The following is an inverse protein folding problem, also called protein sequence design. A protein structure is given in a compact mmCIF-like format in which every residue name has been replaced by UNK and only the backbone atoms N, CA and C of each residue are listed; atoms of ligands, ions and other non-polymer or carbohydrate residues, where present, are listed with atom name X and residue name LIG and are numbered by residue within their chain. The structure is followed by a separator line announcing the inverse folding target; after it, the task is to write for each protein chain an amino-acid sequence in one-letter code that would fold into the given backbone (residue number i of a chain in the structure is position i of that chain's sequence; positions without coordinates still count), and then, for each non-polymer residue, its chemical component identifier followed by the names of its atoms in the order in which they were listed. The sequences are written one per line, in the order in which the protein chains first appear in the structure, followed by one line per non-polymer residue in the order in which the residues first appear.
data_IF_715069973793
#
_entry.id   IF_715069973793
#
_cell.length_a   1.000
_cell.length_b   1.000
_cell.length_c   1.000
_cell.angle_alpha   90.00
_cell.angle_beta   90.00
_cell.angle_gamma   90.00
#
_symmetry.space_group_name_H-M   'P 1'
#
loop_
_entity.id
_entity.type
_entity.pdbx_description
1 polymer ?
#
# COMPACT_ATOMS: atom_id res chain seq x y z
N UNK A 1 -6.68 -32.79 -26.31
CA UNK A 1 -7.53 -32.86 -25.08
C UNK A 1 -7.56 -31.95 -24.46
N UNK A 2 -8.75 -31.49 -24.34
CA UNK A 2 -9.56 -30.65 -23.04
C UNK A 2 -8.95 -31.12 -22.32
N UNK A 3 -8.14 -30.47 -21.09
CA UNK A 3 -7.87 -30.87 -19.89
C UNK A 3 -8.96 -30.20 -19.04
N UNK A 4 -10.15 -30.17 -18.85
CA UNK A 4 -11.13 -28.99 -18.11
C UNK A 4 -10.32 -28.98 -16.39
N UNK A 5 -9.69 -29.61 -15.86
CA UNK A 5 -8.97 -29.27 -14.68
C UNK A 5 -7.53 -28.42 -15.41
N UNK A 6 -7.17 -28.07 -16.92
CA UNK A 6 -6.52 -27.21 -17.03
C UNK A 6 -7.08 -25.90 -17.83
N UNK A 7 -8.58 -25.91 -17.94
CA UNK A 7 -9.01 -24.60 -18.40
C UNK A 7 -9.21 -23.61 -17.56
N UNK A 8 -9.19 -22.25 -17.94
CA UNK A 8 -9.64 -21.30 -17.37
C UNK A 8 -10.95 -20.85 -17.55
N UNK A 9 -12.03 -20.46 -16.88
CA UNK A 9 -13.37 -19.49 -17.24
C UNK A 9 -13.01 -17.93 -15.90
N UNK A 10 -12.65 -16.93 -17.16
CA UNK A 10 -12.79 -15.56 -16.21
C UNK A 10 -13.64 -14.51 -17.01
N UNK A 11 -13.78 -13.42 -15.99
CA UNK A 11 -14.34 -12.50 -16.12
C UNK A 11 -13.61 -11.09 -16.48
N UNK A 12 -13.43 -10.62 -17.64
CA UNK A 12 -12.90 -9.67 -17.59
C UNK A 12 -13.75 -8.08 -17.58
N UNK A 13 -13.02 -7.48 -16.83
CA UNK A 13 -13.64 -6.34 -16.58
C UNK A 13 -13.01 -4.66 -17.05
N UNK A 14 -13.44 -4.04 -17.60
CA UNK A 14 -12.85 -2.61 -17.27
C UNK A 14 -13.91 -1.70 -16.11
N UNK A 15 -12.84 -0.81 -15.55
CA UNK A 15 -13.25 0.08 -14.24
C UNK A 15 -13.33 1.42 -15.06
N UNK A 16 -14.59 2.07 -14.28
CA UNK A 16 -13.80 3.82 -15.07
C UNK A 16 -14.64 4.51 -16.37
N UNK A 17 -15.72 3.44 -16.86
CA UNK A 17 -15.93 3.77 -18.07
C UNK A 17 -15.44 3.52 -19.42
N UNK A 18 -13.97 2.72 -19.06
CA UNK A 18 -13.11 2.78 -20.63
C UNK A 18 -13.27 1.95 -21.44
N UNK A 19 -13.29 2.52 -22.57
CA UNK A 19 -13.45 1.68 -23.91
C UNK A 19 -12.98 0.32 -23.55
N UNK A 20 -13.60 -0.88 -24.48
CA UNK A 20 -13.13 -2.38 -24.96
C UNK A 20 -12.70 -2.23 -26.70
N UNK A 21 -13.24 -1.46 -27.21
CA UNK A 21 -12.34 -1.42 -28.72
C UNK A 21 -10.97 -1.37 -28.46
N UNK A 22 -11.22 -2.84 -29.51
CA UNK A 22 -9.55 -3.48 -29.83
C UNK A 22 -8.82 -4.14 -29.17
N UNK A 23 -10.03 -4.55 -27.65
CA UNK A 23 -8.88 -5.54 -26.70
C UNK A 23 -9.44 -6.94 -27.11
N UNK A 24 -8.28 -7.58 -26.19
CA UNK A 24 -8.59 -9.18 -26.60
C UNK A 24 -8.81 -9.87 -25.58
N UNK A 25 -9.95 -10.99 -25.92
CA UNK A 25 -10.49 -11.67 -24.99
C UNK A 25 -9.59 -13.06 -24.57
N UNK A 26 -8.60 -12.19 -23.94
CA UNK A 26 -7.16 -13.52 -23.13
C UNK A 26 -7.09 -13.30 -21.61
N UNK A 27 -6.48 -14.11 -21.42
CA UNK A 27 -6.69 -14.50 -19.58
C UNK A 27 -4.71 -15.26 -20.24
N UNK A 28 -4.52 -14.41 -19.00
CA UNK A 28 -2.80 -15.36 -18.74
C UNK A 28 -2.74 -16.04 -17.88
N UNK A 29 -2.39 -17.25 -18.18
CA UNK A 29 -2.22 -18.73 -17.65
C UNK A 29 -1.88 -18.55 -15.62
N UNK A 30 -0.83 -17.50 -15.45
CA UNK A 30 -1.07 -17.62 -14.19
C UNK A 30 -1.49 -16.49 -13.51
N UNK A 31 -2.78 -16.28 -14.54
CA UNK A 31 -3.80 -15.60 -13.21
C UNK A 31 -4.69 -16.11 -11.98
N UNK A 32 -4.71 -17.43 -11.92
CA UNK A 32 -4.82 -18.55 -10.64
C UNK A 32 -2.92 -18.51 -10.30
N UNK A 33 -3.03 -18.00 -9.01
CA UNK A 33 -1.65 -18.70 -8.59
C UNK A 33 -1.35 -20.11 -8.39
N UNK A 34 -0.36 -20.59 -8.30
CA UNK A 34 -0.29 -21.55 -7.59
C UNK A 34 -0.58 -22.12 -6.53
N UNK A 35 -1.81 -23.37 -6.17
CA UNK A 35 -2.21 -23.85 -5.26
C UNK A 35 -3.73 -23.27 -4.75
N UNK A 36 -3.87 -22.14 -5.43
CA UNK A 36 -5.26 -21.94 -5.72
C UNK A 36 -5.99 -22.02 -6.36
N UNK A 37 -7.30 -22.01 -6.33
CA UNK A 37 -8.66 -22.54 -7.29
C UNK A 37 -9.16 -21.15 -8.09
N UNK A 38 -9.06 -20.22 -7.49
CA UNK A 38 -9.73 -19.03 -8.07
C UNK A 38 -8.76 -18.11 -7.93
N UNK A 39 -8.58 -16.93 -8.97
CA UNK A 39 -7.84 -15.74 -8.99
C UNK A 39 -8.18 -14.42 -9.15
N UNK A 40 -7.80 -13.36 -8.40
CA UNK A 40 -8.55 -12.17 -9.02
C UNK A 40 -7.34 -11.73 -8.91
N UNK A 41 -7.09 -10.61 -10.37
CA UNK A 41 -6.49 -9.66 -10.80
C UNK A 41 -6.72 -8.32 -10.81
N UNK A 42 -6.21 -7.51 -10.31
CA UNK A 42 -5.90 -5.85 -10.27
C UNK A 42 -5.13 -5.51 -11.30
N UNK A 43 -5.30 -4.59 -12.68
CA UNK A 43 -4.19 -4.46 -13.57
C UNK A 43 -3.35 -3.77 -12.94
N UNK A 44 -1.79 -3.39 -13.53
CA UNK A 44 -0.67 -3.26 -13.13
C UNK A 44 -1.33 -1.66 -13.35
N UNK A 45 -1.86 -1.10 -14.05
CA UNK A 45 -2.30 0.38 -14.37
C UNK A 45 -3.05 0.97 -13.27
N UNK A 46 -4.40 0.03 -12.89
CA UNK A 46 -5.23 0.27 -11.29
C UNK A 46 -4.25 0.28 -9.79
N UNK A 47 -3.32 -0.71 -10.14
CA UNK A 47 -2.68 -0.66 -8.85
C UNK A 47 -1.73 0.56 -8.57
N UNK A 48 -0.94 0.78 -9.75
CA UNK A 48 -0.08 2.02 -9.75
C UNK A 48 -1.54 3.16 -9.50
N UNK A 49 -2.05 3.55 -9.77
CA UNK A 49 -2.56 4.83 -10.18
C UNK A 49 -3.73 5.43 -9.22
N UNK A 50 -4.51 3.78 -8.91
CA UNK A 50 -5.58 4.06 -7.81
C UNK A 50 -5.37 3.67 -6.12
N UNK A 51 -3.86 3.07 -6.16
CA UNK A 51 -3.93 2.38 -5.16
C UNK A 51 -1.91 3.04 -4.61
N UNK A 52 -0.91 2.70 -5.48
CA UNK A 52 0.08 3.40 -4.95
C UNK A 52 0.33 4.70 -4.58
N UNK A 53 -0.15 5.60 -5.84
CA UNK A 53 -0.38 7.09 -6.24
C UNK A 53 -0.98 8.04 -5.07
N UNK A 54 -2.32 7.36 -4.79
CA UNK A 54 -3.09 7.76 -3.44
C UNK A 54 -2.30 7.38 -2.32
N UNK A 55 -1.36 6.42 -1.98
CA UNK A 55 -0.88 6.39 -0.52
C UNK A 55 0.35 7.07 -0.23
N UNK A 56 0.90 7.85 -1.92
CA UNK A 56 2.19 8.44 -1.33
C UNK A 56 1.92 9.77 -1.11
N UNK A 57 1.45 10.23 -1.12
CA UNK A 57 1.12 11.99 0.28
C UNK A 57 1.01 11.79 1.18
N UNK A 58 0.45 10.62 1.41
CA UNK A 58 0.21 10.05 3.11
C UNK A 58 1.50 9.79 3.54
N UNK A 59 2.11 8.69 2.92
CA UNK A 59 3.67 8.56 3.33
C UNK A 59 4.61 9.39 3.39
N UNK A 60 4.34 10.69 2.55
CA UNK A 60 5.58 11.98 2.61
C UNK A 60 4.74 13.05 2.36
N UNK A 61 4.91 13.63 3.55
CA UNK A 61 3.59 14.23 4.38
C UNK A 61 4.28 15.82 3.44
N UNK A 62 3.50 16.49 2.79
CA UNK A 62 3.50 17.64 2.00
C UNK A 62 4.03 17.23 0.29
N UNK A 63 4.07 15.98 0.44
CA UNK A 63 3.73 15.44 -1.61
C UNK A 63 2.33 15.59 -1.73
N UNK A 64 1.59 15.88 -2.93
CA UNK A 64 0.29 16.40 -3.56
C UNK A 64 0.34 15.44 -4.86
N UNK A 65 -0.59 14.89 -4.97
CA UNK A 65 -1.43 14.51 -6.30
C UNK A 65 -0.61 14.76 -7.61
N UNK A 66 -0.74 16.09 -7.88
CA UNK A 66 -0.20 16.59 -8.65
C UNK A 66 1.22 16.42 -8.69
N UNK A 67 1.91 16.85 -8.11
CA UNK A 67 3.10 16.07 -8.32
C UNK A 67 3.67 14.71 -8.46
N UNK A 68 2.91 14.42 -8.52
CA UNK A 68 3.30 12.73 -8.82
C UNK A 68 3.08 12.53 -10.22
N UNK A 69 3.93 11.83 -11.03
CA UNK A 69 3.99 11.46 -12.54
C UNK A 69 3.87 9.76 -12.49
N UNK A 70 3.42 9.61 -13.51
CA UNK A 70 4.03 8.09 -13.94
C UNK A 70 5.03 7.75 -15.16
N UNK A 71 5.32 6.35 -14.83
CA UNK A 71 6.74 6.08 -16.21
C UNK A 71 5.64 5.60 -17.09
N UNK A 72 6.28 5.56 -18.01
CA UNK A 72 6.15 5.39 -19.24
C UNK A 72 5.25 3.79 -19.13
N UNK A 73 4.27 3.02 -19.90
CA UNK A 73 2.61 1.87 -19.77
C UNK A 73 2.72 1.91 -18.41
N UNK A 74 2.55 2.70 -17.68
CA UNK A 74 2.13 2.50 -15.91
C UNK A 74 3.11 1.88 -15.59
N UNK A 75 4.17 1.52 -15.99
CA UNK A 75 5.40 0.77 -14.96
C UNK A 75 5.39 1.34 -13.56
N UNK A 76 5.32 2.42 -13.52
CA UNK A 76 5.67 2.88 -12.17
C UNK A 76 5.56 4.49 -11.76
N UNK A 77 5.88 5.14 -10.52
CA UNK A 77 5.22 6.20 -10.14
C UNK A 77 6.34 7.17 -10.26
N UNK A 78 6.75 8.10 -10.66
CA UNK A 78 7.92 9.45 -10.38
C UNK A 78 7.29 10.79 -9.89
N UNK A 79 8.55 11.86 -9.63
CA UNK A 79 7.69 13.31 -9.56
C UNK A 79 7.86 14.04 -11.28
N UNK A 80 6.78 14.76 -10.98
CA UNK A 80 6.99 15.48 -12.20
C UNK A 80 7.54 17.34 -11.44
N UNK A 81 7.57 16.89 -9.95
CA UNK A 81 8.07 18.11 -9.50
C UNK A 81 9.26 18.32 -7.92
N UNK A 82 9.89 18.86 -7.55
CA UNK A 82 10.51 18.69 -6.28
C UNK A 82 9.85 19.18 -5.37
N UNK A 83 8.85 18.79 -4.36
CA UNK A 83 7.38 19.65 -3.50
C UNK A 83 8.93 19.41 -2.09
N UNK A 84 8.45 20.58 -1.43
CA UNK A 84 8.67 20.56 -0.17
C UNK A 84 7.71 19.86 0.92
N UNK A 85 8.32 18.62 1.40
CA UNK A 85 7.95 18.11 2.33
C UNK A 85 7.79 18.78 3.67
N UNK A 86 7.05 18.08 4.28
CA UNK A 86 6.33 18.79 5.80
C UNK A 86 7.58 18.87 6.84
N UNK A 87 7.56 20.01 7.80
CA UNK A 87 8.88 20.28 7.69
C UNK A 87 8.94 19.47 9.27
N UNK A 88 10.38 19.18 9.69
CA UNK A 88 10.70 18.44 10.96
C UNK A 88 11.23 18.70 11.99
N UNK A 89 11.25 18.74 12.97
CA UNK A 89 11.60 19.23 14.00
C UNK A 89 12.80 18.11 14.85
N UNK A 90 13.90 18.75 14.84
CA UNK A 90 14.89 18.04 15.51
C UNK A 90 15.39 18.73 16.86
N UNK A 91 15.66 18.15 17.77
CA UNK A 91 16.44 19.07 18.88
C UNK A 91 16.15 20.70 18.83
N UNK A 92 14.86 20.72 18.36
CA UNK A 92 14.57 22.45 19.10
C UNK A 92 14.80 23.09 17.48
N UNK A 93 15.35 22.40 16.95
CA UNK A 93 15.19 23.45 15.23
C UNK A 93 14.39 22.67 14.23
N UNK A 94 13.66 23.50 13.36
CA UNK A 94 12.76 23.59 12.63
C UNK A 94 13.63 22.77 11.00
N UNK A 95 13.74 21.96 10.25
CA UNK A 95 14.29 21.99 8.48
C UNK A 95 13.06 21.88 8.15
N UNK A 96 13.32 22.05 6.78
CA UNK A 96 12.25 22.11 5.56
C UNK A 96 13.05 21.27 4.78
N UNK A 97 12.46 19.74 4.24
CA UNK A 97 13.22 18.49 3.64
C UNK A 97 12.50 18.93 2.23
N UNK A 98 13.11 18.39 1.09
CA UNK A 98 12.59 18.42 0.00
C UNK A 98 12.85 17.05 -0.90
N UNK A 99 11.36 16.61 -1.25
CA UNK A 99 11.69 15.37 -2.34
C UNK A 99 12.44 15.99 -3.26
N UNK A 100 13.98 15.57 -4.04
CA UNK A 100 14.55 15.93 -4.91
C UNK A 100 13.99 14.64 -5.93
N UNK A 101 13.86 13.77 -5.53
CA UNK A 101 13.37 12.26 -6.82
C UNK A 101 12.64 11.38 -5.85
N UNK A 102 12.04 10.39 -6.70
CA UNK A 102 11.28 9.59 -6.09
C UNK A 102 11.32 8.38 -7.06
N UNK A 103 11.20 7.68 -6.91
CA UNK A 103 10.74 6.48 -8.54
C UNK A 103 9.71 4.93 -7.64
N UNK A 104 8.91 4.70 -7.97
CA UNK A 104 8.38 3.41 -7.38
C UNK A 104 8.58 2.42 -8.71
N UNK A 105 8.89 1.23 -8.93
CA UNK A 105 8.53 0.81 -10.28
C UNK A 105 8.15 -0.82 -9.62
N UNK A 106 7.07 -1.47 -10.60
CA UNK A 106 6.62 -2.55 -10.16
C UNK A 106 7.03 -3.70 -10.98
N UNK A 107 7.62 -4.82 -9.76
CA UNK A 107 8.28 -6.01 -10.73
C UNK A 107 7.72 -7.12 -10.74
N UNK A 108 8.13 -8.33 -11.56
CA UNK A 108 7.49 -9.65 -10.47
C UNK A 108 7.99 -9.94 -8.79
N UNK A 109 7.08 -10.04 -8.38
CA UNK A 109 7.02 -10.41 -6.61
C UNK A 109 7.81 -8.92 -5.58
N UNK A 110 7.74 -8.13 -6.42
CA UNK A 110 7.78 -6.57 -6.13
C UNK A 110 7.63 -5.64 -6.42
N UNK A 111 7.83 -4.33 -5.49
CA UNK A 111 7.89 -2.75 -5.66
C UNK A 111 9.19 -2.59 -5.36
N UNK A 112 10.03 -2.17 -6.25
CA UNK A 112 11.41 -1.27 -6.31
C UNK A 112 11.00 0.33 -5.42
N UNK A 113 11.92 1.03 -4.63
CA UNK A 113 11.52 2.36 -4.30
C UNK A 113 12.53 2.82 -4.22
N UNK A 114 12.84 4.28 -4.91
CA UNK A 114 14.25 5.07 -4.45
C UNK A 114 13.31 6.33 -3.86
N UNK A 115 13.42 7.10 -3.31
CA UNK A 115 13.43 8.38 -2.79
C UNK A 115 14.64 8.96 -2.38
N UNK A 116 15.21 10.53 -2.71
CA UNK A 116 16.12 10.71 -2.36
C UNK A 116 15.38 12.46 -2.22
N UNK A 117 15.96 12.79 -0.36
CA UNK A 117 15.42 14.47 0.11
C UNK A 117 16.77 15.04 0.70
N UNK A 118 16.29 16.63 0.38
CA UNK A 118 17.59 17.51 0.53
C UNK A 118 17.31 17.81 1.29
N UNK A 119 17.60 18.80 2.85
CA UNK A 119 17.55 19.30 3.40
C UNK A 119 18.23 20.62 3.94
N UNK A 120 18.22 21.66 3.66
CA UNK A 120 18.50 23.22 4.65
C UNK A 120 19.02 22.64 5.40
N UNK A 121 20.24 22.73 6.21
CA UNK A 121 20.78 22.71 7.48
C UNK A 121 20.80 23.99 8.18
N UNK A 122 22.03 25.01 6.92
CA UNK A 122 22.31 26.10 7.32
C UNK A 122 22.64 26.76 5.95
N UNK A 123 22.54 28.17 5.63
CA UNK A 123 23.13 28.81 4.57
C UNK A 123 24.66 28.29 4.24
N UNK A 124 24.32 27.75 2.75
CA UNK A 124 25.51 26.92 1.98
C UNK A 124 25.95 25.51 2.43
N UNK A 125 24.89 24.87 3.52
CA UNK A 125 25.09 23.70 3.53
C UNK A 125 23.87 22.68 3.69
N UNK A 126 23.84 21.59 3.01
CA UNK A 126 22.89 20.69 2.67
C UNK A 126 22.94 19.43 3.29
N UNK A 127 22.23 18.54 3.54
CA UNK A 127 21.78 17.30 3.96
C UNK A 127 21.12 16.19 3.33
N UNK A 128 21.75 15.63 2.45
CA UNK A 128 21.07 14.64 1.25
C UNK A 128 21.13 12.75 1.94
N UNK A 129 20.19 12.61 2.03
CA UNK A 129 19.55 11.13 1.87
C UNK A 129 18.74 9.72 0.86
N UNK A 130 19.71 9.36 0.57
CA UNK A 130 18.74 8.56 -0.85
C UNK A 130 18.35 7.09 -0.03
N UNK A 131 17.19 6.85 -0.36
CA UNK A 131 17.10 5.32 0.46
C UNK A 131 16.59 4.32 -0.92
N UNK A 132 16.90 3.65 -1.18
CA UNK A 132 16.12 2.61 -1.57
C UNK A 132 15.89 1.47 -1.24
N UNK A 133 14.74 0.80 -1.14
CA UNK A 133 13.88 -0.06 -0.25
C UNK A 133 13.07 -0.96 -1.61
N UNK A 134 12.99 -2.57 -1.53
CA UNK A 134 11.96 -3.23 -2.35
C UNK A 134 10.55 -3.98 -0.97
N UNK A 135 9.50 -3.84 -1.31
CA UNK A 135 8.42 -4.75 -1.08
C UNK A 135 7.52 -5.53 -1.18
N UNK A 136 7.34 -6.57 -1.00
CA UNK A 136 6.67 -7.48 -1.34
C UNK A 136 5.16 -7.32 -0.62
N UNK A 137 3.99 -7.72 -1.51
CA UNK A 137 2.83 -8.07 -0.96
C UNK A 137 2.64 -9.85 -0.52
N UNK A 138 1.66 -9.89 0.80
CA UNK A 138 1.78 -11.18 1.34
C UNK A 138 0.15 -11.07 1.74
N UNK A 139 -0.21 -12.34 1.76
CA UNK A 139 -1.24 -12.61 2.60
C UNK A 139 -0.52 -12.99 4.32
N UNK A 140 -1.29 -12.20 5.15
CA UNK A 140 -0.81 -12.30 7.17
C UNK A 140 -1.67 -12.61 7.53
N UNK A 141 -2.21 -13.64 8.93
CA UNK A 141 -2.64 -13.92 9.95
C UNK A 141 -2.64 -12.71 10.63
N UNK A 142 -4.01 -12.25 11.07
CA UNK A 142 -4.38 -11.49 12.28
C UNK A 142 -4.15 -11.99 13.33
N UNK A 143 -3.99 -11.35 14.53
CA UNK A 143 -4.01 -11.86 16.03
C UNK A 143 -5.46 -12.15 16.00
N UNK A 144 -6.41 -11.62 15.77
CA UNK A 144 -8.05 -12.26 15.33
C UNK A 144 -8.37 -13.48 14.42
N UNK A 145 -7.41 -14.10 14.24
CA UNK A 145 -7.72 -15.19 13.60
C UNK A 145 -8.37 -15.05 11.91
N UNK A 146 -8.60 -13.71 11.59
CA UNK A 146 -8.56 -13.19 9.73
C UNK A 146 -7.48 -13.31 9.12
N UNK A 147 -7.55 -13.12 7.97
CA UNK A 147 -6.25 -12.54 7.03
C UNK A 147 -6.47 -10.93 6.53
N UNK A 148 -4.73 -10.60 6.21
CA UNK A 148 -5.31 -9.25 5.76
C UNK A 148 -3.61 -9.18 4.79
N UNK A 149 -4.05 -8.35 4.09
CA UNK A 149 -2.93 -7.83 2.39
C UNK A 149 -2.36 -7.25 3.86
N UNK A 150 -0.44 -8.02 3.67
CA UNK A 150 0.39 -6.99 4.48
C UNK A 150 1.27 -6.47 3.16
N UNK A 151 2.52 -5.08 3.23
CA UNK A 151 3.60 -4.93 2.28
C UNK A 151 4.64 -5.03 3.11
N UNK A 152 5.23 -6.05 2.82
CA UNK A 152 6.56 -6.33 3.58
C UNK A 152 7.81 -6.25 2.87
N UNK A 153 8.82 -5.85 3.73
CA UNK A 153 10.08 -5.48 3.12
C UNK A 153 10.17 -6.73 2.92
N UNK A 154 11.42 -7.03 1.69
CA UNK A 154 12.34 -7.42 1.23
C UNK A 154 13.73 -7.05 1.15
N UNK A 155 14.49 -7.94 2.55
CA UNK A 155 16.04 -7.46 2.69
C UNK A 155 15.95 -5.77 3.43
N UNK A 156 16.99 -5.47 3.70
CA UNK A 156 17.55 -4.37 4.17
C UNK A 156 17.52 -3.13 2.91
N UNK A 157 16.56 -2.44 3.60
CA UNK A 157 17.17 -0.93 2.74
C UNK A 157 18.47 -0.61 2.61
N UNK A 158 18.80 -0.11 1.46
CA UNK A 158 20.00 0.60 0.96
C UNK A 158 19.86 2.19 1.56
N UNK A 159 20.60 2.78 2.35
CA UNK A 159 20.79 3.70 3.30
C UNK A 159 21.71 4.55 2.85
N UNK A 160 21.87 5.66 1.47
CA UNK A 160 23.28 6.77 1.37
C UNK A 160 23.06 7.73 1.88
N UNK A 161 24.24 8.58 2.40
CA UNK A 161 23.91 9.70 3.38
C UNK A 161 25.19 10.70 3.35
N UNK A 162 25.13 11.91 2.33
CA UNK A 162 25.90 12.92 2.49
C UNK A 162 25.50 14.09 2.56
N UNK A 163 27.14 14.90 2.53
CA UNK A 163 26.81 15.95 2.53
C UNK A 163 27.29 17.44 1.49
N UNK A 164 26.72 18.37 1.39
CA UNK A 164 26.95 19.70 -0.19
C UNK A 164 27.24 20.83 0.65
N UNK A 165 28.42 21.12 0.35
CA UNK A 165 28.90 22.54 0.81
C UNK A 165 29.34 23.03 0.08
N UNK A 166 28.82 24.58 0.04
CA UNK A 166 28.97 25.39 -1.09
C UNK A 166 30.84 26.03 -0.98
N UNK A 167 31.16 26.22 -2.89
CA UNK A 167 32.56 26.96 -2.53
C UNK A 167 32.90 27.91 -1.63
N UNK A 168 33.50 28.40 -1.05
CA UNK A 168 34.22 29.18 0.25
C UNK A 168 34.07 29.46 1.19
N UNK A 169 33.28 28.36 1.64
CA UNK A 169 32.40 28.43 2.90
C UNK A 169 33.23 27.60 4.09
N UNK A 170 34.08 28.11 4.78
CA UNK A 170 34.54 27.52 6.10
C UNK A 170 33.75 26.88 6.91
N UNK A 171 34.02 25.92 7.06
CA UNK A 171 32.55 24.83 7.88
C UNK A 171 33.61 25.03 9.48
N UNK A 172 33.23 25.63 10.20
CA UNK A 172 33.64 25.85 11.64
C UNK A 172 33.20 24.06 12.68
N UNK A 173 33.74 23.65 13.05
CA UNK A 173 33.99 22.16 13.73
C UNK A 173 32.29 22.11 14.49
N UNK A 174 31.89 23.05 14.79
CA UNK A 174 30.39 22.99 15.95
C UNK A 174 29.72 22.61 14.28
N UNK A 175 29.82 22.69 13.16
CA UNK A 175 28.55 22.62 11.66
C UNK A 175 29.08 20.96 11.89
N UNK A 176 30.03 20.52 12.41
CA UNK A 176 30.29 18.80 12.59
C UNK A 176 29.48 17.77 13.28
N UNK A 177 28.62 18.70 14.16
CA UNK A 177 27.41 18.32 15.10
C UNK A 177 26.48 18.21 14.68
N UNK A 178 26.31 19.41 14.00
CA UNK A 178 24.52 19.71 13.18
C UNK A 178 24.15 18.19 12.52
N UNK A 179 25.52 17.64 11.85
CA UNK A 179 25.59 16.31 10.70
C UNK A 179 24.95 15.24 11.09
N UNK A 180 25.06 15.24 12.68
CA UNK A 180 24.73 13.64 13.25
C UNK A 180 22.82 14.13 13.44
N UNK A 181 22.29 14.90 13.34
CA UNK A 181 21.38 15.65 13.66
C UNK A 181 20.38 15.74 12.60
N UNK A 182 21.14 15.83 11.60
CA UNK A 182 20.59 16.18 10.29
C UNK A 182 20.45 14.97 9.50
N UNK A 183 21.54 13.73 9.45
CA UNK A 183 21.69 12.22 9.58
C UNK A 183 20.50 12.19 10.32
N UNK A 184 19.90 12.08 11.25
CA UNK A 184 18.88 11.33 12.05
C UNK A 184 17.69 12.02 11.62
N UNK A 185 17.20 13.05 11.29
CA UNK A 185 16.51 14.14 10.15
C UNK A 185 15.39 13.29 9.25
N UNK A 186 16.95 13.19 8.35
CA UNK A 186 16.64 13.15 6.67
C UNK A 186 16.60 11.16 7.08
N UNK A 187 16.96 10.25 7.85
CA UNK A 187 16.83 9.09 8.30
C UNK A 187 15.55 8.58 8.10
N UNK A 188 15.03 9.77 9.58
CA UNK A 188 12.81 9.51 10.17
C UNK A 188 12.24 9.95 8.68
N UNK A 189 13.07 10.94 7.76
CA UNK A 189 11.33 10.87 7.14
C UNK A 189 11.77 9.76 5.61
N UNK A 190 13.22 9.26 5.26
CA UNK A 190 13.32 8.55 4.37
C UNK A 190 12.64 6.99 5.15
N UNK A 191 13.65 6.50 6.04
CA UNK A 191 12.99 5.06 6.87
C UNK A 191 11.54 4.83 7.40
N UNK A 192 10.69 6.33 7.81
CA UNK A 192 9.30 6.22 8.01
C UNK A 192 9.00 6.29 6.52
N UNK A 193 9.34 6.95 5.57
CA UNK A 193 8.01 6.69 4.10
C UNK A 193 8.23 5.88 3.53
N UNK A 194 9.23 4.66 3.78
CA UNK A 194 9.13 3.49 3.19
C UNK A 194 9.08 2.23 4.39
N UNK A 195 9.76 2.33 5.68
CA UNK A 195 9.78 1.44 6.40
C UNK A 195 8.81 0.79 7.18
N UNK A 196 7.50 1.73 7.14
CA UNK A 196 5.79 1.38 8.16
C UNK A 196 5.40 1.87 7.80
N UNK A 197 5.32 3.49 7.48
CA UNK A 197 4.34 3.84 6.02
C UNK A 197 3.59 3.68 4.99
N UNK A 198 3.91 2.66 4.36
CA UNK A 198 3.50 2.40 2.97
C UNK A 198 2.29 1.32 3.27
N UNK A 199 2.51 0.39 4.25
CA UNK A 199 1.32 -0.25 4.31
C UNK A 199 0.09 0.44 4.71
N UNK A 200 -0.24 1.37 5.78
CA UNK A 200 -1.41 1.67 5.82
C UNK A 200 -2.21 3.01 5.06
N UNK A 201 -1.47 3.64 4.05
CA UNK A 201 -1.80 4.28 3.51
C UNK A 201 -2.19 3.45 1.72
N UNK A 202 -1.31 2.38 1.51
CA UNK A 202 -1.78 1.45 0.95
C UNK A 202 -3.43 0.75 0.81
N UNK A 203 -3.47 0.63 2.61
CA UNK A 203 -4.94 0.15 2.83
C UNK A 203 -5.91 1.13 2.58
N UNK A 204 -5.37 2.23 2.91
CA UNK A 204 -6.56 3.56 3.05
C UNK A 204 -7.14 3.90 1.24
N UNK A 205 -6.00 3.26 0.30
CA UNK A 205 -6.44 3.25 -1.05
C UNK A 205 -6.96 2.41 -1.83
N UNK A 206 -6.86 1.04 -0.81
CA UNK A 206 -7.46 -0.07 -1.45
C UNK A 206 -9.05 -0.16 -0.77
N UNK A 207 -9.07 0.10 0.20
CA UNK A 207 -10.31 0.01 1.09
C UNK A 207 -11.12 1.19 1.08
N UNK A 208 -10.43 2.47 1.04
CA UNK A 208 -10.87 4.05 1.30
C UNK A 208 -12.62 4.26 0.59
N UNK A 209 -12.27 4.13 -0.28
CA UNK A 209 -13.99 3.89 -0.84
C UNK A 209 -15.33 3.08 -0.98
N UNK A 210 -14.68 2.13 0.31
CA UNK A 210 -15.80 1.39 0.44
C UNK A 210 -16.60 1.66 1.71
N UNK A 211 -17.79 1.33 1.66
CA UNK A 211 -19.23 2.09 2.71
C UNK A 211 -18.69 1.77 3.62
N UNK A 212 -18.61 0.58 4.72
CA UNK A 212 -17.76 0.10 5.33
C UNK A 212 -16.32 0.60 6.24
N UNK A 213 -15.62 1.75 5.13
CA UNK A 213 -14.37 2.24 5.79
C UNK A 213 -14.78 3.55 5.90
N UNK A 214 -14.75 3.06 7.87
CA UNK A 214 -14.78 4.50 8.18
C UNK A 214 -13.38 5.39 8.79
N UNK A 215 -13.71 6.49 9.30
CA UNK A 215 -12.84 7.52 9.86
C UNK A 215 -11.90 7.02 11.12
N UNK A 216 -12.72 6.12 11.79
CA UNK A 216 -11.96 5.75 12.80
C UNK A 216 -11.35 4.56 12.44
N UNK A 217 -11.93 3.98 11.55
CA UNK A 217 -10.42 2.82 10.81
C UNK A 217 -9.26 3.43 10.07
N UNK A 218 -9.45 4.09 9.44
CA UNK A 218 -8.50 4.78 8.93
C UNK A 218 -7.53 5.51 9.93
N UNK A 219 -7.97 5.86 10.93
CA UNK A 219 -7.17 6.48 12.25
C UNK A 219 -6.35 5.58 12.67
N UNK A 220 -6.94 4.43 12.66
CA UNK A 220 -6.15 2.59 13.65
C UNK A 220 -5.66 2.42 12.49
N UNK A 221 -5.64 2.21 11.07
CA UNK A 221 -4.69 1.90 9.81
C UNK A 221 -3.87 2.52 10.35
N UNK A 222 -3.74 3.97 10.26
CA UNK A 222 -2.48 5.32 9.82
C UNK A 222 -1.35 5.28 11.33
N UNK A 223 -2.20 4.81 12.27
CA UNK A 223 -1.74 4.74 13.66
C UNK A 223 -0.51 3.12 13.54
N UNK A 224 -1.01 2.37 12.98
CA UNK A 224 -0.27 1.02 12.70
C UNK A 224 -0.86 0.16 13.80
N UNK A 225 -2.21 0.41 13.90
CA UNK A 225 -2.80 -0.24 15.47
C UNK A 225 -3.34 -1.68 14.53
N UNK A 226 -3.82 -1.24 14.20
CA UNK A 226 -4.57 -2.46 13.06
C UNK A 226 -4.83 -2.53 11.71
N UNK A 227 -3.88 -3.37 10.81
CA UNK A 227 -4.59 -3.65 9.68
C UNK A 227 -5.87 -4.13 9.15
N UNK A 228 -6.37 -3.43 7.98
CA UNK A 228 -8.06 -3.91 7.51
C UNK A 228 -7.79 -5.54 7.46
N UNK A 229 -9.14 -6.21 7.78
CA UNK A 229 -9.26 -7.23 7.08
C UNK A 229 -9.36 -7.77 5.82
N UNK A 230 -8.69 -8.67 4.99
CA UNK A 230 -9.19 -8.82 3.61
C UNK A 230 -10.11 -8.89 2.96
N UNK A 231 -11.29 -9.34 4.00
CA UNK A 231 -12.80 -9.82 3.85
C UNK A 231 -13.38 -8.79 3.15
N UNK A 232 -12.96 -7.33 4.19
CA UNK A 232 -13.64 -6.09 2.82
C UNK A 232 -13.35 -5.66 1.87
N UNK A 233 -12.02 -6.05 1.31
CA UNK A 233 -12.16 -6.12 -0.51
C UNK A 233 -12.49 -7.17 -1.11
N UNK A 234 -12.62 -8.49 -0.48
CA UNK A 234 -13.47 -9.98 -1.01
C UNK A 234 -14.30 -10.08 -0.91
N UNK A 235 -15.16 -9.37 -0.04
CA UNK A 235 -16.65 -9.13 -0.32
C UNK A 235 -17.11 -8.23 -1.27
N UNK A 236 -16.44 -7.16 -1.90
CA UNK A 236 -16.54 -5.99 -2.69
C UNK A 236 -16.18 -7.01 -4.06
N UNK A 237 -15.35 -7.74 -4.33
CA UNK A 237 -15.19 -8.65 -5.35
C UNK A 237 -16.30 -9.75 -5.81
N UNK A 238 -16.94 -10.39 -4.60
CA UNK A 238 -18.17 -11.24 -4.51
C UNK A 238 -19.42 -10.36 -5.27
N UNK A 239 -19.61 -9.27 -4.75
CA UNK A 239 -20.39 -8.07 -4.90
C UNK A 239 -20.60 -7.65 -6.81
N UNK A 240 -19.21 -7.74 -7.04
CA UNK A 240 -18.69 -7.09 -8.58
C UNK A 240 -19.07 -8.36 -9.52
N UNK A 241 -18.38 -9.22 -9.09
CA UNK A 241 -18.73 -10.67 -10.14
C UNK A 241 -19.06 -11.93 -8.89
N UNK A 242 -20.11 -12.83 -9.25
CA UNK A 242 -20.66 -13.67 -8.37
C UNK A 242 -20.45 -14.82 -9.11
N UNK A 243 -19.93 -15.95 -8.93
CA UNK A 243 -19.33 -17.10 -9.05
C UNK A 243 -20.54 -18.56 -8.52
N UNK A 244 -21.81 -18.22 -9.22
CA UNK A 244 -22.83 -19.17 -8.60
C UNK A 244 -23.58 -18.83 -7.40
N UNK A 245 -24.36 -19.49 -6.86
CA UNK A 245 -25.36 -18.92 -6.28
C UNK A 245 -25.22 -18.97 -4.55
N UNK A 246 -23.80 -19.85 -4.36
CA UNK A 246 -23.48 -20.06 -2.75
C UNK A 246 -22.56 -20.04 -2.11
N UNK A 247 -21.16 -19.62 -2.96
CA UNK A 247 -19.93 -19.56 -2.83
C UNK A 247 -19.83 -18.87 -1.85
N UNK A 248 -18.22 -18.72 -1.56
CA UNK A 248 -17.53 -17.78 -0.78
C UNK A 248 -16.27 -17.92 -1.57
N UNK A 249 -15.69 -16.72 -1.86
CA UNK A 249 -14.38 -16.73 -1.43
C UNK A 249 -13.22 -16.36 -0.41
N UNK A 250 -12.34 -17.50 -0.43
CA UNK A 250 -11.86 -17.55 1.10
C UNK A 250 -10.51 -17.19 0.93
N UNK A 251 -9.62 -16.30 0.37
CA UNK A 251 -8.09 -15.69 -0.07
C UNK A 251 -7.03 -16.83 1.02
N UNK A 252 -5.84 -17.61 0.05
CA UNK A 252 -4.92 -18.49 0.27
C UNK A 252 -3.55 -17.07 0.47
N UNK A 253 -3.71 -16.40 -1.09
CA UNK A 253 -2.38 -16.27 -1.56
C UNK A 253 -2.83 -14.27 -1.79
N UNK A 254 -1.72 -13.75 -1.32
CA UNK A 254 -1.93 -12.15 -2.56
C UNK A 254 -0.40 -11.87 -2.68
N UNK A 255 -0.25 -11.59 -3.79
CA UNK A 255 1.07 -11.05 -3.89
C UNK A 255 0.93 -10.48 -5.31
N UNK A 256 2.37 -10.54 -6.22
CA UNK A 256 2.44 -9.22 -7.17
C UNK A 256 3.45 -10.20 -8.33
N UNK A 257 2.59 -9.78 -9.25
CA UNK A 257 2.59 -10.54 -10.77
C UNK A 257 2.60 -9.67 -11.71
N UNK A 258 3.85 -8.14 -11.54
CA UNK A 258 3.34 -7.28 -12.24
C UNK A 258 1.91 -6.58 -12.05
N UNK A 259 1.07 -7.11 -11.32
CA UNK A 259 -0.29 -6.96 -11.14
C UNK A 259 -0.65 -7.29 -9.42
N UNK A 260 -1.92 -6.37 -8.82
CA UNK A 260 -1.64 -6.85 -7.63
C UNK A 260 -2.63 -8.52 -7.82
N UNK A 261 -2.19 -9.49 -7.61
CA UNK A 261 -2.92 -10.89 -7.25
C UNK A 261 -3.53 -11.17 -6.34
N UNK A 262 -4.36 -11.88 -6.15
CA UNK A 262 -5.27 -12.68 -5.12
C UNK A 262 -5.75 -13.96 -5.50
N UNK A 263 -5.42 -14.70 -4.82
CA UNK A 263 -5.29 -16.06 -4.92
C UNK A 263 -6.60 -16.80 -3.82
N UNK A 264 -7.22 -18.07 -3.96
CA UNK A 264 -7.91 -19.02 -3.18
C UNK A 264 -8.93 -19.90 -3.66
N UNK A 265 -9.49 -20.38 -2.74
CA UNK A 265 -10.57 -21.60 -2.85
C UNK A 265 -12.08 -20.95 -3.04
N UNK A 266 -12.88 -21.18 -4.01
CA UNK A 266 -14.03 -21.26 -4.29
C UNK A 266 -14.82 -22.11 -3.27
N UNK A 267 -15.19 -21.79 -2.00
CA UNK A 267 -16.05 -22.98 -1.16
C UNK A 267 -17.53 -22.77 -1.02
N UNK A 268 -18.44 -23.57 -1.94
CA UNK A 268 -19.65 -23.73 -1.66
C UNK A 268 -20.23 -23.78 -0.30
N UNK A 269 -21.01 -22.77 0.08
CA UNK A 269 -21.55 -22.63 1.64
C UNK A 269 -22.92 -23.53 1.90
N UNK A 270 -22.83 -24.30 2.28
CA UNK A 270 -24.72 -24.99 2.53
C UNK A 270 -25.25 -24.04 2.94
N UNK A 271 -26.81 -23.94 2.36
CA UNK A 271 -27.89 -22.62 2.68
C UNK A 271 -28.43 -22.65 3.90
N UNK A 272 -28.24 -24.35 4.62
CA UNK A 272 -28.29 -24.22 6.10
C UNK A 272 -27.78 -23.46 7.10
N UNK A 273 -26.92 -22.61 6.48
CA UNK A 273 -26.02 -22.02 7.80
C UNK A 273 -26.18 -20.24 7.61
N UNK A 274 -27.09 -19.77 6.69
CA UNK A 274 -27.32 -18.66 6.84
C UNK A 274 -28.91 -18.32 6.93
N UNK A 275 -28.92 -18.06 8.05
CA UNK A 275 -30.40 -17.30 8.50
C UNK A 275 -30.28 -15.80 8.12
N UNK A 276 -30.89 -15.92 7.48
CA UNK A 276 -31.93 -14.87 6.77
C UNK A 276 -31.62 -12.87 6.52
N UNK A 277 -30.22 -13.51 6.49
CA UNK A 277 -29.53 -11.29 6.13
C UNK A 277 -28.35 -11.73 4.67
N UNK A 278 -28.34 -10.94 4.10
CA UNK A 278 -27.36 -10.96 2.94
C UNK A 278 -25.34 -11.03 3.97
N UNK A 279 -24.97 -12.08 3.33
CA UNK A 279 -23.43 -12.18 3.87
C UNK A 279 -22.48 -11.17 3.81
N UNK A 280 -22.65 -10.37 3.19
CA UNK A 280 -21.96 -8.83 3.16
C UNK A 280 -22.94 -8.55 4.22
N UNK A 281 -24.04 -8.09 4.95
CA UNK A 281 -24.26 -7.13 5.59
C UNK A 281 -24.62 -7.97 7.04
N UNK A 282 -24.47 -8.97 6.84
CA UNK A 282 -24.66 -10.11 7.83
C UNK A 282 -22.78 -9.89 8.97
N UNK A 283 -21.63 -9.89 7.85
CA UNK A 283 -20.28 -9.70 7.87
C UNK A 283 -20.03 -8.24 8.54
N UNK A 284 -20.85 -7.17 7.54
CA UNK A 284 -20.56 -5.71 7.92
C UNK A 284 -21.08 -5.38 9.73
N UNK A 285 -21.60 -6.23 9.61
CA UNK A 285 -22.57 -6.25 11.28
C UNK A 285 -21.83 -6.47 12.26
N UNK A 286 -21.44 -7.58 11.80
CA UNK A 286 -20.61 -8.55 12.85
C UNK A 286 -19.17 -7.84 13.43
N UNK A 287 -18.37 -7.42 11.99
CA UNK A 287 -17.40 -6.51 12.00
C UNK A 287 -17.21 -5.33 12.91
N UNK A 288 -18.24 -4.54 12.85
CA UNK A 288 -18.85 -3.19 12.95
C UNK A 288 -18.90 -3.42 14.67
N UNK A 289 -19.77 -4.36 15.25
CA UNK A 289 -19.97 -4.83 16.59
C UNK A 289 -18.82 -5.64 17.33
N UNK A 290 -18.09 -6.64 16.25
CA UNK A 290 -16.74 -6.74 17.18
C UNK A 290 -15.60 -5.35 17.20
N UNK A 291 -15.87 -4.60 16.07
CA UNK A 291 -14.70 -3.35 16.57
C UNK A 291 -15.54 -2.51 17.80
N UNK A 292 -16.63 -2.28 18.13
CA UNK A 292 -17.15 -1.65 18.69
C UNK A 292 -17.32 -2.30 20.61
N UNK A 293 -17.13 -3.56 20.27
CA UNK A 293 -16.49 -4.26 21.73
C UNK A 293 -15.60 -4.04 21.84
N UNK A 294 -14.45 -4.30 21.16
CA UNK A 294 -13.19 -3.84 21.38
C UNK A 294 -12.94 -1.83 21.86
N UNK A 295 -13.76 -1.61 20.81
CA UNK A 295 -13.06 -0.12 21.57
C UNK A 295 -14.02 -0.04 23.07
N UNK A 296 -15.18 -0.43 23.59
CA UNK A 296 -15.38 -0.58 24.85
C UNK A 296 -14.22 -1.33 26.27
N UNK A 297 -13.57 -2.50 25.28
CA UNK A 297 -12.56 -3.10 26.08
C UNK A 297 -11.54 -2.16 26.28
N UNK A 298 -10.41 -1.61 25.51
CA UNK A 298 -9.59 -0.43 25.40
C UNK A 298 -9.71 0.43 26.60
N UNK A 299 -11.25 0.92 26.37
CA UNK A 299 -11.82 2.59 27.13
C UNK A 299 -10.99 1.54 29.02
N UNK A 300 -12.00 0.37 29.31
CA UNK A 300 -11.95 -0.08 30.51
C UNK A 300 -10.16 -0.48 31.05
N UNK A 301 -9.45 -0.51 30.35
CA UNK A 301 -7.88 -1.01 30.39
C UNK A 301 -7.30 0.60 30.85
N UNK A 302 -7.38 1.41 30.66
CA UNK A 302 -7.08 2.74 30.86
C UNK A 302 -7.77 3.80 32.16
N UNK A 303 -8.70 3.38 32.45
CA UNK A 303 -9.03 3.59 33.62
C UNK A 303 -9.23 2.85 35.51
#
# INVERSE_FOLDING_TARGET
MDNPERSTLGVLCQTQNRATDGLLNQIEADVIPDGSDVGFLLSRRRFIRDVLAPALPVTFDGLKAKDIDYLDDDEGITLNRKPMLKAVEHKGKTYDPRLEYLELRLGQGYIDTTAHTRTKIIPGVWGHCRTRGRYSIALKDRDDGGKTIAVEKVGTPEEEKWKEVSKGMKIAKAVLGILAAVIAVAVTICTLGFGMTVAAPVYVALYGSMVAFTAVMAARILSGEESPPIDLLTTHLDEAVTWGANGSFQPDFAGLNYALQIGGEYVDTPMQALGAMPPALAFQNQFADRMAARIQEKLHVVA
#
